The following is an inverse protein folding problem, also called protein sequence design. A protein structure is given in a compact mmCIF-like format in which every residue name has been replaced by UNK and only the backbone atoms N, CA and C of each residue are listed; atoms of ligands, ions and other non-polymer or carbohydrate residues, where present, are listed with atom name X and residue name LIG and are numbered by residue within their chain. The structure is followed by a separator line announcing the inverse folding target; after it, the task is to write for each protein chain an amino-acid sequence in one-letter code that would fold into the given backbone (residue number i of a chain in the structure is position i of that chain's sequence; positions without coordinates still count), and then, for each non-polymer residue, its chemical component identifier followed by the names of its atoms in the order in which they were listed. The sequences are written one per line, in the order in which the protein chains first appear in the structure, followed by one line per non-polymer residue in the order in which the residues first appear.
data_IF_632229623853
#
_entry.id   IF_632229623853
#
_cell.length_a   1.000
_cell.length_b   1.000
_cell.length_c   1.000
_cell.angle_alpha   90.00
_cell.angle_beta   90.00
_cell.angle_gamma   90.00
#
_symmetry.space_group_name_H-M   'P 1'
#
loop_
_entity.id
_entity.type
_entity.pdbx_description
1 polymer ?
#
# COMPACT_ATOMS: atom_id res chain seq x y z
N UNK A 1 -49.16 -1.40 46.39
CA UNK A 1 -48.13 -2.43 46.19
C UNK A 1 -46.86 -2.31 45.61
N UNK A 2 -45.62 -1.90 46.24
CA UNK A 2 -44.67 -1.74 45.65
C UNK A 2 -43.32 -2.73 45.42
N UNK A 3 -43.43 -3.19 44.24
CA UNK A 3 -42.29 -4.32 44.11
C UNK A 3 -41.46 -3.70 43.88
N UNK A 4 -40.02 -3.65 44.77
CA UNK A 4 -38.86 -3.34 44.67
C UNK A 4 -37.79 -4.34 44.08
N UNK A 5 -37.45 -4.69 42.92
CA UNK A 5 -36.12 -5.57 42.59
C UNK A 5 -35.11 -4.88 42.79
N UNK A 6 -34.44 -5.93 43.34
CA UNK A 6 -32.92 -5.31 43.92
C UNK A 6 -32.46 -6.52 42.91
N UNK A 7 -31.60 -5.76 41.68
CA UNK A 7 -29.95 -6.66 41.13
C UNK A 7 -28.86 -6.69 42.14
N UNK A 8 -28.29 -8.09 41.88
CA UNK A 8 -27.06 -7.84 42.64
C UNK A 8 -26.28 -7.33 41.61
N UNK A 9 -25.77 -6.65 42.29
CA UNK A 9 -24.20 -6.35 41.46
C UNK A 9 -22.91 -7.15 41.56
N UNK A 10 -22.40 -6.28 40.01
CA UNK A 10 -21.13 -6.86 39.57
C UNK A 10 -20.67 -7.67 40.24
N UNK A 11 -20.44 -8.95 39.47
CA UNK A 11 -19.12 -9.51 39.34
C UNK A 11 -19.03 -10.06 38.08
N UNK A 12 -19.48 -8.96 36.93
CA UNK A 12 -18.73 -9.27 35.41
C UNK A 12 -17.54 -8.18 35.35
N UNK A 13 -17.16 -7.68 36.26
CA UNK A 13 -16.05 -6.33 35.90
C UNK A 13 -14.72 -6.70 35.61
N UNK A 14 -14.68 -7.91 36.14
CA UNK A 14 -12.97 -8.20 36.11
C UNK A 14 -12.56 -9.62 35.14
N UNK A 15 -13.57 -10.19 34.90
CA UNK A 15 -13.03 -11.32 33.72
C UNK A 15 -12.86 -11.10 32.75
N UNK A 16 -13.31 -9.57 32.18
CA UNK A 16 -13.24 -8.61 30.63
C UNK A 16 -11.84 -8.49 30.66
N UNK A 17 -11.50 -7.71 31.88
CA UNK A 17 -9.88 -7.34 31.65
C UNK A 17 -8.89 -8.02 31.81
N UNK A 18 -9.25 -9.53 32.72
CA UNK A 18 -8.18 -10.80 32.49
C UNK A 18 -7.78 -10.94 30.98
N UNK A 19 -8.87 -10.85 30.02
CA UNK A 19 -9.10 -11.60 28.88
C UNK A 19 -8.46 -10.70 27.75
N UNK A 20 -8.45 -9.58 27.50
CA UNK A 20 -7.76 -8.41 27.00
C UNK A 20 -5.97 -8.49 26.92
N UNK A 21 -5.55 -8.67 28.47
CA UNK A 21 -4.24 -8.66 28.53
C UNK A 21 -3.84 -10.47 27.94
N UNK A 22 -4.61 -11.53 27.93
CA UNK A 22 -4.00 -12.26 27.74
C UNK A 22 -3.78 -12.30 26.08
N UNK A 23 -4.37 -11.45 24.43
CA UNK A 23 -4.39 -11.20 23.78
C UNK A 23 -3.31 -10.56 23.09
N UNK A 24 -2.61 -9.63 24.19
CA UNK A 24 -1.35 -9.13 23.93
C UNK A 24 -0.23 -9.60 23.53
N UNK A 25 -0.19 -11.40 23.75
CA UNK A 25 1.54 -11.77 23.79
C UNK A 25 1.45 -12.37 22.44
N UNK A 26 1.04 -12.44 21.06
CA UNK A 26 1.60 -12.83 20.40
C UNK A 26 0.86 -12.22 18.58
N UNK A 27 0.62 -11.21 18.48
CA UNK A 27 -0.07 -10.89 17.35
C UNK A 27 0.90 -9.62 16.42
N UNK A 28 2.27 -9.48 17.19
CA UNK A 28 2.99 -8.64 16.10
C UNK A 28 3.98 -8.72 15.39
N UNK A 29 4.17 -10.21 14.92
CA UNK A 29 5.51 -10.11 13.98
C UNK A 29 5.20 -9.93 12.91
N UNK A 30 5.24 -8.46 12.62
CA UNK A 30 5.08 -8.09 10.89
C UNK A 30 6.08 -6.89 11.03
N UNK A 31 6.61 -7.21 9.79
CA UNK A 31 7.49 -5.99 8.98
C UNK A 31 6.88 -5.14 8.67
N UNK A 32 6.81 -3.14 8.68
CA UNK A 32 6.20 -2.64 8.33
C UNK A 32 6.54 -1.80 6.85
N UNK A 33 5.58 -1.35 5.95
CA UNK A 33 6.53 -0.85 4.79
C UNK A 33 5.99 0.65 5.48
N UNK A 34 6.90 1.56 5.34
CA UNK A 34 6.66 2.69 5.85
C UNK A 34 6.62 4.19 4.82
N UNK A 35 7.25 4.00 3.63
CA UNK A 35 7.48 4.73 2.81
C UNK A 35 6.61 4.89 1.21
N UNK A 36 5.50 4.11 1.44
CA UNK A 36 4.52 3.94 0.69
C UNK A 36 4.66 2.58 -0.40
N UNK A 37 3.34 2.10 -0.86
CA UNK A 37 3.06 0.51 -1.64
C UNK A 37 3.30 1.05 -2.86
N UNK A 38 4.02 2.41 -4.01
CA UNK A 38 4.10 2.62 -4.93
C UNK A 38 5.29 3.56 -5.12
N UNK A 39 6.02 3.16 -6.18
CA UNK A 39 7.39 3.60 -6.51
C UNK A 39 7.26 4.00 -7.70
N UNK A 40 8.17 5.25 -8.17
CA UNK A 40 8.04 5.28 -9.97
C UNK A 40 9.21 6.45 -9.78
N UNK A 41 10.34 5.94 -10.97
CA UNK A 41 11.25 6.54 -11.47
C UNK A 41 11.12 6.74 -12.71
N UNK A 42 11.89 8.12 -13.06
CA UNK A 42 11.99 8.84 -14.19
C UNK A 42 13.49 8.16 -15.02
N UNK A 43 12.99 7.33 -16.01
CA UNK A 43 13.96 7.53 -17.40
C UNK A 43 15.40 6.84 -16.91
N UNK A 44 16.29 6.64 -17.80
CA UNK A 44 17.66 6.10 -17.57
C UNK A 44 18.34 7.37 -16.04
N UNK A 45 18.03 7.86 -15.79
CA UNK A 45 18.87 8.75 -15.05
C UNK A 45 18.45 8.57 -13.42
N UNK A 46 17.73 7.50 -13.48
CA UNK A 46 17.76 7.19 -11.83
C UNK A 46 17.71 5.56 -11.75
N UNK A 47 19.05 5.31 -11.57
CA UNK A 47 19.38 3.93 -11.06
C UNK A 47 18.64 3.20 -10.32
N UNK A 48 18.22 3.38 -9.31
CA UNK A 48 17.46 3.12 -8.19
C UNK A 48 16.87 3.78 -6.71
N UNK A 49 16.22 2.91 -6.30
CA UNK A 49 15.50 3.48 -4.98
C UNK A 49 15.61 2.94 -3.85
N UNK A 50 14.73 3.00 -2.82
CA UNK A 50 14.19 1.88 -1.61
C UNK A 50 12.90 2.24 -0.95
N UNK A 51 13.20 0.48 -0.37
CA UNK A 51 11.50 0.57 0.16
C UNK A 51 12.03 0.58 1.33
N UNK A 52 11.43 1.39 2.70
CA UNK A 52 11.57 1.42 4.26
C UNK A 52 10.56 0.26 4.53
N UNK A 53 11.65 -0.31 5.47
CA UNK A 53 10.73 -1.54 6.52
C UNK A 53 11.08 -1.08 7.79
N UNK A 54 10.69 -1.33 8.46
CA UNK A 54 10.50 -1.23 9.95
C UNK A 54 9.64 -2.38 10.85
N UNK A 55 10.50 -2.48 11.79
CA UNK A 55 10.25 -3.37 12.43
C UNK A 55 10.13 -3.32 13.54
N UNK A 56 8.71 -3.15 14.30
CA UNK A 56 7.79 -2.89 15.75
C UNK A 56 8.18 -3.54 17.03
N UNK A 57 8.48 -4.56 16.26
CA UNK A 57 8.52 -5.71 17.71
C UNK A 57 9.94 -5.12 18.14
N UNK A 58 9.31 -6.01 19.65
CA UNK A 58 11.10 -5.90 20.44
C UNK A 58 11.93 -7.05 20.14
N UNK A 59 11.64 -8.12 19.19
CA UNK A 59 12.55 -9.09 18.44
C UNK A 59 12.94 -9.02 17.16
N UNK A 60 14.36 -9.24 16.78
CA UNK A 60 14.95 -9.47 15.51
C UNK A 60 13.53 -9.97 14.45
N UNK A 61 13.57 -9.50 13.54
CA UNK A 61 12.62 -9.84 11.96
C UNK A 61 13.26 -9.86 10.87
N UNK A 62 12.92 -10.89 9.94
CA UNK A 62 13.62 -11.12 8.86
C UNK A 62 12.87 -10.98 7.66
N UNK A 63 12.58 -9.45 7.34
CA UNK A 63 12.12 -9.23 5.68
C UNK A 63 12.15 -10.61 4.66
N UNK A 64 11.06 -11.33 4.01
CA UNK A 64 11.18 -11.95 2.58
C UNK A 64 10.42 -11.15 2.03
N UNK A 65 11.34 -10.69 0.59
CA UNK A 65 10.75 -10.18 -0.68
C UNK A 65 11.06 -10.93 -1.76
N UNK A 66 9.88 -10.87 -2.50
CA UNK A 66 9.64 -11.83 -3.33
C UNK A 66 9.48 -11.10 -4.55
N UNK A 67 10.34 -10.82 -5.45
CA UNK A 67 9.49 -10.42 -6.76
C UNK A 67 8.74 -11.21 -7.92
N UNK A 68 7.80 -10.71 -8.47
CA UNK A 68 6.56 -11.03 -9.61
C UNK A 68 6.91 -9.58 -10.54
N UNK A 69 6.25 -9.93 -12.00
CA UNK A 69 6.18 -9.15 -13.02
C UNK A 69 4.87 -8.09 -13.31
N UNK A 70 5.21 -6.96 -13.27
CA UNK A 70 3.96 -6.27 -13.22
C UNK A 70 4.29 -5.71 -15.10
N UNK A 71 5.10 -5.57 -15.61
CA UNK A 71 5.64 -5.29 -17.00
C UNK A 71 6.92 -5.36 -17.01
N UNK A 72 7.53 -6.17 -18.22
CA UNK A 72 8.68 -6.77 -18.86
C UNK A 72 8.96 -7.78 -18.16
N UNK A 73 10.68 -7.99 -18.23
CA UNK A 73 11.15 -8.86 -17.18
C UNK A 73 11.66 -8.69 -16.16
N UNK A 74 11.35 -9.87 -15.03
CA UNK A 74 11.89 -9.61 -13.33
C UNK A 74 13.25 -9.59 -13.37
N UNK A 75 14.53 -10.01 -14.25
CA UNK A 75 15.78 -9.95 -13.90
C UNK A 75 16.49 -8.54 -14.04
N UNK A 76 15.47 -7.51 -14.73
CA UNK A 76 15.74 -6.50 -14.75
C UNK A 76 15.92 -5.35 -13.26
N UNK A 77 15.76 -5.99 -12.65
CA UNK A 77 15.44 -5.31 -10.98
C UNK A 77 16.80 -6.29 -10.25
N UNK A 78 17.37 -5.52 -9.45
CA UNK A 78 18.23 -6.21 -8.42
C UNK A 78 17.75 -5.39 -6.89
N UNK A 79 17.41 -6.58 -6.00
CA UNK A 79 16.79 -6.16 -4.74
C UNK A 79 16.93 -7.57 -3.80
N UNK A 80 17.72 -7.21 -2.63
CA UNK A 80 17.78 -8.28 -1.69
C UNK A 80 16.34 -9.17 -1.56
N UNK A 81 16.77 -10.52 -1.22
CA UNK A 81 15.30 -11.62 -1.35
C UNK A 81 15.27 -11.58 0.26
N UNK A 82 16.41 -11.21 1.06
CA UNK A 82 15.97 -11.66 2.60
C UNK A 82 16.57 -10.60 3.13
N UNK A 83 16.34 -9.96 4.18
CA UNK A 83 16.58 -8.28 4.68
C UNK A 83 16.47 -8.46 6.60
N UNK A 84 17.48 -8.71 7.35
CA UNK A 84 17.77 -8.72 8.80
C UNK A 84 17.35 -7.56 9.84
N UNK A 85 16.20 -7.56 9.85
CA UNK A 85 15.88 -6.07 10.83
C UNK A 85 16.23 -6.25 12.49
N UNK A 86 16.96 -5.33 12.90
CA UNK A 86 16.79 -5.36 14.95
C UNK A 86 15.66 -4.89 15.10
N UNK A 87 15.26 -5.33 16.13
CA UNK A 87 14.65 -4.58 17.47
C UNK A 87 14.03 -3.24 17.47
N UNK A 88 12.74 -2.74 16.54
CA UNK A 88 12.51 -1.54 16.92
C UNK A 88 13.24 -0.76 15.74
N UNK A 89 13.92 -0.93 14.88
CA UNK A 89 14.94 -0.60 14.09
C UNK A 89 14.25 -0.22 12.43
N UNK A 90 14.34 1.01 11.74
CA UNK A 90 14.25 0.70 10.44
C UNK A 90 15.13 0.48 9.51
N UNK A 91 14.83 -0.13 8.06
CA UNK A 91 15.94 -0.21 7.31
C UNK A 91 15.63 -0.11 5.80
N UNK A 92 16.20 0.15 4.61
CA UNK A 92 16.40 0.76 3.56
C UNK A 92 17.18 -0.25 2.92
N UNK A 93 16.15 -0.85 2.15
CA UNK A 93 16.73 -1.67 1.35
C UNK A 93 16.71 -1.61 0.21
N UNK A 94 17.66 -1.15 -0.17
CA UNK A 94 17.84 -0.50 -1.84
C UNK A 94 17.38 -1.43 -2.85
N UNK A 95 17.17 -0.76 -3.86
CA UNK A 95 16.87 -1.78 -5.02
C UNK A 95 17.61 -0.58 -6.50
N UNK A 96 17.64 -1.52 -7.74
CA UNK A 96 18.76 -1.11 -8.70
C UNK A 96 18.29 -1.77 -9.62
N UNK A 97 17.65 -0.75 -11.01
CA UNK A 97 17.46 -1.37 -12.05
C UNK A 97 18.63 -1.44 -12.91
N UNK A 98 18.96 -3.07 -13.54
CA UNK A 98 19.78 -3.04 -14.04
C UNK A 98 19.99 -3.25 -15.66
N UNK A 99 19.14 -2.67 -16.38
CA UNK A 99 19.25 -2.17 -17.63
C UNK A 99 18.63 -0.71 -17.89
N UNK A 100 20.08 -0.12 -18.68
CA UNK A 100 20.00 1.40 -18.83
C UNK A 100 18.31 1.82 -20.32
N UNK A 101 18.18 0.98 -21.03
CA UNK A 101 16.92 1.35 -22.16
C UNK A 101 15.96 2.27 -20.72
N UNK A 102 15.27 2.54 -22.17
CA UNK A 102 14.08 3.68 -21.56
C UNK A 102 12.52 2.99 -21.67
N UNK A 103 12.60 1.62 -21.70
CA UNK A 103 11.34 1.05 -21.36
C UNK A 103 10.87 1.08 -20.62
N UNK A 104 9.52 0.65 -20.06
CA UNK A 104 8.71 1.16 -19.35
C UNK A 104 8.75 -0.54 -18.68
N UNK A 105 8.81 -0.34 -17.20
CA UNK A 105 9.09 -1.46 -16.41
C UNK A 105 8.28 -1.63 -15.25
N UNK A 106 7.93 -2.73 -14.94
CA UNK A 106 6.99 -2.75 -13.40
C UNK A 106 7.45 -4.35 -12.70
N UNK A 107 7.60 -4.03 -11.39
CA UNK A 107 7.66 -4.94 -10.77
C UNK A 107 7.19 -4.76 -9.34
N UNK A 108 6.36 -5.75 -8.95
CA UNK A 108 6.01 -5.91 -7.65
C UNK A 108 6.80 -6.52 -6.58
N UNK A 109 7.20 -5.99 -5.44
CA UNK A 109 7.65 -7.08 -4.51
C UNK A 109 6.75 -6.93 -3.12
N UNK A 110 6.68 -8.29 -3.25
CA UNK A 110 5.72 -8.77 -1.94
C UNK A 110 7.19 -8.63 -1.03
N UNK A 111 6.49 -7.87 -0.02
CA UNK A 111 7.37 -8.07 1.75
C UNK A 111 6.15 -8.81 2.61
N UNK A 112 6.96 -9.84 3.18
CA UNK A 112 6.27 -10.54 4.04
C UNK A 112 7.81 -10.78 5.49
N UNK A 113 6.50 -11.27 6.48
CA UNK A 113 7.79 -11.73 7.80
C UNK A 113 8.07 -13.32 7.43
N UNK A 114 9.37 -13.28 7.67
CA UNK A 114 9.66 -14.86 7.63
C UNK A 114 8.90 -15.33 9.19
N UNK A 115 7.92 -16.58 8.87
CA UNK A 115 7.49 -16.65 9.81
C UNK A 115 8.68 -17.31 10.79
N UNK A 116 8.56 -17.39 12.27
CA UNK A 116 9.28 -17.92 12.67
C UNK A 116 8.35 -19.08 13.18
N UNK A 117 8.93 -20.06 12.57
CA UNK A 117 9.04 -21.20 12.68
C UNK A 117 8.49 -21.84 14.19
N UNK A 118 7.93 -21.35 15.46
CA UNK A 118 7.47 -21.36 16.66
C UNK A 118 6.83 -22.86 16.50
N UNK A 119 8.02 -23.84 17.57
CA UNK A 119 7.55 -24.99 17.09
C UNK A 119 6.12 -25.32 17.38
N UNK A 120 5.28 -26.03 16.83
CA UNK A 120 3.92 -26.07 16.83
C UNK A 120 3.71 -26.10 18.23
N UNK A 121 3.18 -25.18 19.01
CA UNK A 121 2.88 -24.79 20.45
C UNK A 121 1.96 -26.33 20.89
N UNK A 122 2.36 -27.62 21.51
CA UNK A 122 1.72 -28.49 22.23
C UNK A 122 0.35 -28.30 22.10
N UNK A 123 -0.65 -28.79 21.01
CA UNK A 123 -1.83 -28.46 21.10
C UNK A 123 -2.57 -28.46 22.39
N UNK A 124 -3.09 -27.70 23.43
CA UNK A 124 -3.27 -28.07 24.57
C UNK A 124 -4.60 -27.86 23.79
N UNK A 125 -6.03 -28.95 24.26
CA UNK A 125 -6.64 -29.12 23.94
C UNK A 125 -7.93 -27.63 24.10
N UNK A 126 -8.42 -27.36 23.29
CA UNK A 126 -9.35 -26.37 23.40
C UNK A 126 -8.85 -24.71 23.29
N UNK A 127 -7.74 -24.95 22.91
CA UNK A 127 -7.34 -23.09 22.40
C UNK A 127 -7.10 -23.45 20.79
N UNK A 128 -7.74 -22.30 20.16
CA UNK A 128 -7.71 -22.13 18.59
C UNK A 128 -6.49 -20.89 18.49
N UNK A 129 -5.14 -21.13 17.92
CA UNK A 129 -4.51 -20.24 17.84
C UNK A 129 -4.34 -19.87 16.38
N UNK A 130 -5.05 -18.65 16.12
CA UNK A 130 -4.80 -17.76 15.13
C UNK A 130 -3.78 -17.10 14.30
N UNK A 131 -2.74 -17.47 13.35
CA UNK A 131 -1.64 -16.83 13.30
C UNK A 131 -2.25 -16.23 11.82
N UNK A 132 -1.70 -14.65 11.88
CA UNK A 132 -2.06 -13.92 11.08
C UNK A 132 -0.99 -13.05 10.49
N UNK A 133 -0.77 -13.89 9.34
CA UNK A 133 0.23 -12.85 8.75
C UNK A 133 0.20 -11.92 7.86
N UNK A 134 0.98 -11.07 7.29
CA UNK A 134 0.30 -9.67 6.51
C UNK A 134 1.40 -9.84 5.62
N UNK A 135 0.92 -9.26 4.14
CA UNK A 135 1.56 -9.33 3.23
C UNK A 135 1.46 -8.07 2.72
N UNK A 136 2.62 -6.92 2.35
CA UNK A 136 2.68 -5.99 1.58
C UNK A 136 2.73 -6.22 -0.03
N UNK A 137 2.22 -5.80 -0.36
CA UNK A 137 2.82 -5.27 -2.32
C UNK A 137 3.41 -4.10 -2.55
N UNK A 138 4.52 -4.01 -2.72
CA UNK A 138 4.73 -2.81 -3.23
C UNK A 138 5.44 -2.86 -4.96
N UNK A 139 5.17 -1.76 -5.54
CA UNK A 139 4.47 -1.66 -6.67
C UNK A 139 6.04 -0.77 -6.81
N UNK A 140 6.90 -1.27 -7.76
CA UNK A 140 8.25 -0.65 -8.54
C UNK A 140 7.99 -0.28 -9.86
N UNK A 141 7.52 1.02 -10.23
CA UNK A 141 8.06 1.41 -11.72
C UNK A 141 9.00 2.28 -12.74
N UNK A 142 9.45 1.87 -13.49
CA UNK A 142 10.37 2.98 -13.84
C UNK A 142 10.04 2.97 -15.72
N UNK A 143 10.05 4.29 -16.04
CA UNK A 143 9.89 4.21 -17.46
C UNK A 143 9.33 6.23 -17.82
N UNK A 144 9.04 6.42 -18.47
CA UNK A 144 8.64 7.76 -18.94
C UNK A 144 7.29 7.83 -18.36
N UNK A 145 6.84 9.35 -18.61
CA UNK A 145 5.48 9.85 -18.12
C UNK A 145 4.83 10.51 -19.41
N UNK A 146 3.62 9.70 -19.81
CA UNK A 146 2.56 10.12 -20.51
C UNK A 146 2.18 11.57 -19.79
N UNK A 147 1.46 12.35 -20.80
CA UNK A 147 0.60 13.57 -20.51
C UNK A 147 -0.57 13.70 -21.07
N UNK A 148 -1.25 12.58 -21.77
CA UNK A 148 -2.40 12.01 -22.06
C UNK A 148 -2.90 11.02 -21.37
N UNK A 149 -4.34 11.05 -20.91
CA UNK A 149 -4.88 10.36 -20.48
C UNK A 149 -6.69 10.39 -20.94
N UNK A 150 -7.21 9.07 -21.29
CA UNK A 150 -8.51 9.50 -22.07
C UNK A 150 -9.89 9.48 -20.34
N UNK A 151 -10.43 10.22 -20.44
CA UNK A 151 -11.48 10.66 -19.72
C UNK A 151 -12.71 10.77 -19.83
N UNK A 152 -13.22 9.63 -19.05
CA UNK A 152 -15.06 9.24 -19.60
C UNK A 152 -15.40 9.63 -17.96
N UNK A 153 -16.76 10.10 -18.77
CA UNK A 153 -17.64 10.46 -17.14
C UNK A 153 -18.51 9.26 -17.21
N UNK A 154 -19.05 8.67 -15.58
CA UNK A 154 -19.91 7.92 -15.38
C UNK A 154 -20.23 8.40 -14.14
N UNK A 155 -21.77 7.72 -14.00
CA UNK A 155 -22.41 8.00 -12.45
C UNK A 155 -22.02 7.76 -11.27
N UNK A 156 -20.80 6.67 -11.31
CA UNK A 156 -20.02 6.75 -10.58
C UNK A 156 -18.50 7.31 -10.26
N UNK A 157 -18.31 8.44 -10.96
CA UNK A 157 -17.51 8.81 -11.19
C UNK A 157 -16.51 9.52 -12.50
N UNK A 158 -15.18 9.95 -12.59
CA UNK A 158 -14.39 9.44 -14.02
C UNK A 158 -13.65 8.57 -14.07
N UNK A 159 -14.08 7.84 -15.35
CA UNK A 159 -13.01 6.53 -15.48
C UNK A 159 -11.64 7.53 -16.63
N UNK A 160 -10.49 7.12 -15.79
CA UNK A 160 -8.83 7.22 -16.24
C UNK A 160 -9.06 6.26 -16.93
N UNK A 161 -8.61 6.35 -18.22
CA UNK A 161 -7.82 5.49 -19.07
C UNK A 161 -6.65 5.58 -19.89
N UNK A 162 -5.24 5.06 -19.28
CA UNK A 162 -3.78 5.91 -19.80
C UNK A 162 -3.89 4.42 -21.15
N UNK A 163 -4.22 5.25 -22.53
CA UNK A 163 -3.44 4.40 -23.56
C UNK A 163 -2.69 4.80 -24.39
N UNK A 164 -1.64 5.38 -23.52
CA UNK A 164 -0.12 5.08 -24.47
C UNK A 164 0.82 4.51 -23.41
N UNK A 165 1.92 4.82 -24.15
CA UNK A 165 2.67 3.09 -24.10
C UNK A 165 3.61 3.42 -22.73
N UNK A 166 3.48 4.55 -22.28
CA UNK A 166 4.13 5.31 -21.06
C UNK A 166 3.25 4.93 -20.01
N UNK A 167 3.80 5.67 -18.75
CA UNK A 167 2.49 5.67 -17.36
C UNK A 167 2.48 7.13 -17.09
N UNK A 168 1.07 7.35 -16.51
CA UNK A 168 0.89 7.82 -15.81
C UNK A 168 1.09 7.84 -14.64
N UNK A 169 1.94 8.95 -13.73
CA UNK A 169 1.98 8.48 -12.37
C UNK A 169 1.87 10.30 -11.15
N UNK A 170 0.43 10.11 -10.35
CA UNK A 170 0.27 11.73 -10.07
C UNK A 170 -1.03 11.27 -9.29
N UNK A 171 -1.86 12.80 -9.16
CA UNK A 171 -3.15 12.54 -8.27
C UNK A 171 -3.82 13.32 -8.83
N UNK A 172 -5.20 12.79 -8.22
CA UNK A 172 -6.79 13.51 -8.82
C UNK A 172 -6.97 13.87 -7.99
N UNK A 173 -7.70 15.59 -8.17
CA UNK A 173 -8.24 15.85 -6.84
C UNK A 173 -9.65 16.61 -7.51
N UNK A 174 -10.80 17.02 -6.48
CA UNK A 174 -11.91 17.67 -6.81
C UNK A 174 -11.76 18.84 -7.67
N UNK A 175 -12.54 19.51 -8.65
CA UNK A 175 -12.80 20.77 -8.82
C UNK A 175 -13.76 21.42 -8.06
N UNK A 176 -14.09 22.56 -7.58
CA UNK A 176 -14.76 23.40 -7.01
C UNK A 176 -14.39 25.03 -7.49
N UNK A 177 -15.22 25.92 -7.82
CA UNK A 177 -15.30 26.88 -8.16
C UNK A 177 -14.43 27.28 -9.51
N UNK A 178 -14.21 25.97 -10.06
CA UNK A 178 -13.57 26.35 -11.04
C UNK A 178 -11.61 26.29 -10.69
N UNK A 179 -11.61 25.76 -9.44
CA UNK A 179 -10.23 25.38 -8.77
C UNK A 179 -9.69 24.13 -8.18
N UNK A 180 -8.77 23.56 -7.91
CA UNK A 180 -8.38 22.58 -7.72
C UNK A 180 -8.67 22.61 -5.97
N UNK A 181 -9.24 21.66 -5.52
CA UNK A 181 -9.72 21.73 -3.94
C UNK A 181 -9.63 20.50 -3.07
N UNK A 182 -8.74 20.59 -2.04
CA UNK A 182 -8.71 19.84 -1.37
C UNK A 182 -7.71 19.03 -1.08
N UNK A 183 -7.83 17.87 -0.45
CA UNK A 183 -6.72 17.07 -0.66
C UNK A 183 -7.14 15.96 -1.67
N UNK A 184 -5.90 15.40 -2.37
CA UNK A 184 -6.24 14.09 -3.53
C UNK A 184 -7.19 13.11 -3.31
N UNK A 185 -7.46 12.98 -4.01
CA UNK A 185 -9.03 11.97 -3.50
C UNK A 185 -8.71 10.44 -4.29
N UNK A 186 -8.09 10.44 -5.26
CA UNK A 186 -7.12 9.54 -5.61
C UNK A 186 -5.85 9.35 -6.48
N UNK A 187 -4.78 8.47 -6.63
CA UNK A 187 -3.63 8.86 -7.25
C UNK A 187 -2.98 7.32 -7.43
N UNK A 188 -1.48 7.46 -8.01
CA UNK A 188 -1.10 6.09 -8.20
C UNK A 188 -0.56 6.03 -9.38
N UNK A 189 0.14 5.10 -10.41
CA UNK A 189 0.46 4.58 -11.10
C UNK A 189 -0.46 4.03 -12.01
N UNK A 190 -1.00 4.46 -13.45
CA UNK A 190 -1.68 3.69 -14.14
C UNK A 190 -0.35 3.15 -15.33
N UNK A 191 -0.47 2.12 -15.46
CA UNK A 191 0.31 1.18 -16.60
C UNK A 191 -0.29 1.87 -17.90
N UNK A 192 0.86 1.57 -18.59
CA UNK A 192 -0.37 1.41 -20.60
C UNK A 192 -1.07 0.23 -20.28
N UNK A 193 -2.42 0.51 -20.70
CA UNK A 193 -3.48 0.16 -21.12
C UNK A 193 -4.38 -0.26 -19.45
N UNK A 194 -4.05 0.53 -18.68
CA UNK A 194 -4.58 0.38 -17.43
C UNK A 194 -5.89 1.19 -17.24
N UNK A 195 -7.27 0.88 -17.00
CA UNK A 195 -8.41 2.01 -16.55
C UNK A 195 -8.90 1.69 -15.07
N UNK A 196 -8.75 3.04 -14.70
CA UNK A 196 -9.35 2.86 -13.13
C UNK A 196 -10.75 4.01 -13.02
N UNK A 197 -11.47 3.61 -12.20
CA UNK A 197 -12.88 4.73 -12.28
C UNK A 197 -11.99 5.31 -10.63
N UNK A 198 -12.60 6.83 -10.64
CA UNK A 198 -11.96 7.57 -9.39
C UNK A 198 -13.59 8.19 -8.83
N UNK A 199 -13.74 8.15 -7.57
CA UNK A 199 -14.95 8.54 -7.21
C UNK A 199 -15.02 10.01 -6.64
N UNK A 200 -15.20 10.71 -7.14
CA UNK A 200 -15.39 12.15 -7.02
C UNK A 200 -16.30 12.29 -5.74
N UNK A 201 -16.26 13.66 -4.70
CA UNK A 201 -17.44 13.93 -4.07
C UNK A 201 -18.69 14.61 -4.92
N UNK A 202 -20.12 14.22 -4.60
CA UNK A 202 -21.07 14.77 -5.50
C UNK A 202 -20.69 15.79 -6.10
N UNK A 203 -20.41 16.62 -5.22
CA UNK A 203 -20.60 18.56 -5.00
C UNK A 203 -19.20 18.87 -5.80
N UNK A 204 -18.39 17.83 -6.70
CA UNK A 204 -17.30 18.59 -7.37
C UNK A 204 -18.03 18.84 -8.87
N UNK A 205 -17.17 20.13 -9.54
CA UNK A 205 -17.81 20.31 -11.09
C UNK A 205 -16.77 19.95 -11.57
N UNK A 206 -15.93 18.97 -11.40
CA UNK A 206 -14.80 18.04 -12.03
C UNK A 206 -13.47 17.70 -11.66
N UNK A 207 -12.68 17.17 -12.08
CA UNK A 207 -11.39 16.38 -11.92
C UNK A 207 -10.34 16.80 -12.53
N UNK A 208 -9.09 17.29 -11.71
CA UNK A 208 -7.72 17.91 -11.91
C UNK A 208 -6.76 16.15 -11.61
N UNK A 209 -6.54 16.29 -12.59
CA UNK A 209 -5.89 15.63 -13.01
C UNK A 209 -3.92 16.10 -12.56
N UNK A 210 -3.28 15.98 -12.10
CA UNK A 210 -1.83 16.30 -12.29
C UNK A 210 -0.70 15.16 -11.85
N UNK A 211 -0.34 15.10 -12.96
CA UNK A 211 0.81 14.08 -12.85
C UNK A 211 2.21 14.55 -12.24
N UNK A 212 3.39 13.91 -12.07
CA UNK A 212 4.33 13.89 -10.97
C UNK A 212 5.44 14.54 -11.70
N UNK A 213 4.99 15.81 -12.87
CA UNK A 213 5.61 16.77 -13.55
C UNK A 213 5.10 17.77 -13.65
N UNK A 214 3.76 18.11 -12.77
CA UNK A 214 2.66 18.89 -12.57
C UNK A 214 2.13 19.74 -13.93
N UNK A 215 2.21 18.61 -15.02
CA UNK A 215 1.48 18.24 -16.16
C UNK A 215 -0.26 18.11 -15.41
N UNK A 216 -1.32 19.01 -16.04
CA UNK A 216 -2.50 18.79 -15.48
C UNK A 216 -3.58 18.39 -16.73
N UNK A 217 -4.37 17.81 -16.39
CA UNK A 217 -5.79 17.05 -17.34
C UNK A 217 -6.79 17.73 -16.44
N UNK A 218 -7.71 18.48 -16.97
CA UNK A 218 -8.94 19.14 -15.67
C UNK A 218 -9.91 18.69 -17.16
N UNK A 219 -11.01 18.29 -16.52
CA UNK A 219 -11.82 17.47 -17.07
C UNK A 219 -13.55 18.09 -16.10
N UNK A 220 -13.69 18.91 -16.50
CA UNK A 220 -15.37 18.95 -16.02
C UNK A 220 -16.58 17.95 -16.48
N UNK A 221 -17.63 18.18 -15.24
CA UNK A 221 -18.48 17.04 -15.34
C UNK A 221 -19.46 17.84 -16.60
N UNK A 222 -20.00 17.11 -16.86
CA UNK A 222 -21.05 17.31 -18.28
C UNK A 222 -22.28 17.79 -17.07
#
# INVERSE_FOLDING_TARGET
MKISAEFPGSAIGWAGILWFGLLQGSAWSQVVVTNGLSHFQRGPSQEGGYIELWNPTPERQTAILIRDSLLGPLNDLQIASEVPIAPEARVRVTYQWLREDSSSQGVRVFVSTAAHRAEAPEVQAGRVLVQISTRYAVDLYRGQLCEELDLLWSDRGIRVTNQSKDFWAGSCYAIRNGERHGRSIAGGVLRPGDSRVWQLPEDSEGAWLENADGVVVASRRP
#
